data_IF_740229595318
#
_entry.id   IF_740229595318
#
_cell.length_a   1.000
_cell.length_b   1.000
_cell.length_c   1.000
_cell.angle_alpha   90.00
_cell.angle_beta   90.00
_cell.angle_gamma   90.00
#
_symmetry.space_group_name_H-M   'P 1'
#
loop_
_entity.id
_entity.type
_entity.pdbx_description
1 polymer ?
#
# COMPACT_ATOMS: atom_id res chain seq x y z
N UNK A 1 -33.82 -53.48 -12.01
CA UNK A 1 -32.78 -54.84 -12.07
C UNK A 1 -31.80 -55.11 -12.32
N UNK A 2 -31.40 -55.75 -11.22
CA UNK A 2 -29.94 -56.82 -11.53
C UNK A 2 -28.70 -55.76 -11.51
N UNK A 3 -28.12 -55.71 -9.87
CA UNK A 3 -26.99 -56.47 -9.13
C UNK A 3 -25.82 -56.55 -9.34
N UNK A 4 -24.79 -56.18 -8.66
CA UNK A 4 -24.51 -56.61 -8.03
C UNK A 4 -23.04 -57.58 -8.00
N UNK A 5 -21.50 -57.41 -7.74
CA UNK A 5 -20.62 -58.10 -7.48
C UNK A 5 -19.30 -57.92 -7.49
N UNK A 6 -19.36 -57.04 -5.65
CA UNK A 6 -17.71 -57.85 -5.74
C UNK A 6 -17.63 -59.27 -5.35
N UNK A 7 -16.43 -59.69 -4.84
CA UNK A 7 -15.35 -59.46 -4.13
C UNK A 7 -14.04 -60.27 -4.22
N UNK A 8 -13.15 -59.53 -3.03
CA UNK A 8 -12.19 -60.71 -2.49
C UNK A 8 -10.20 -60.28 -2.41
N UNK A 9 -10.09 -60.10 -1.76
CA UNK A 9 -8.73 -60.03 -0.72
C UNK A 9 -7.10 -60.75 -1.70
N UNK A 10 -6.38 -59.67 -1.32
CA UNK A 10 -5.14 -60.26 -0.52
C UNK A 10 -4.65 -61.40 0.06
N UNK A 11 -3.50 -62.28 -0.12
CA UNK A 11 -2.18 -61.73 0.63
C UNK A 11 -0.74 -61.92 0.42
N UNK A 12 0.25 -61.40 0.78
CA UNK A 12 1.23 -61.20 0.80
C UNK A 12 2.93 -60.97 1.04
N UNK A 13 3.17 -59.94 2.55
CA UNK A 13 5.00 -60.09 2.17
C UNK A 13 5.35 -61.35 2.94
N UNK A 14 6.65 -61.33 2.74
CA UNK A 14 7.66 -60.92 3.66
C UNK A 14 8.99 -60.34 3.35
N UNK A 15 9.62 -59.96 4.38
CA UNK A 15 11.28 -60.20 4.74
C UNK A 15 12.27 -58.61 3.95
N UNK A 16 13.01 -57.78 4.03
CA UNK A 16 13.78 -57.77 5.45
C UNK A 16 15.35 -57.92 5.07
N UNK A 17 16.29 -57.15 5.20
CA UNK A 17 17.75 -57.27 5.40
C UNK A 17 18.01 -55.97 5.19
N UNK A 18 18.41 -55.56 6.56
CA UNK A 18 19.76 -55.12 7.10
C UNK A 18 20.97 -54.26 6.36
N UNK A 19 21.35 -53.35 7.52
CA UNK A 19 22.46 -52.87 7.16
C UNK A 19 23.71 -52.79 7.97
N UNK A 20 24.71 -52.01 7.57
CA UNK A 20 25.62 -51.53 8.54
C UNK A 20 25.98 -50.03 8.95
N UNK A 21 25.85 -49.75 10.07
CA UNK A 21 26.83 -48.33 10.12
C UNK A 21 29.00 -48.56 9.77
N UNK A 22 28.77 -47.86 9.56
CA UNK A 22 30.64 -46.88 10.35
C UNK A 22 30.28 -45.46 9.56
N UNK A 23 30.53 -45.07 11.38
CA UNK A 23 31.06 -43.50 10.98
C UNK A 23 32.94 -44.17 12.13
N UNK A 24 34.05 -43.56 12.03
CA UNK A 24 34.40 -43.34 13.28
C UNK A 24 35.32 -41.87 13.50
N UNK A 25 34.55 -41.18 14.35
CA UNK A 25 35.52 -39.86 14.53
C UNK A 25 36.86 -40.07 14.78
N UNK A 26 37.70 -38.97 14.86
CA UNK A 26 38.50 -38.22 15.55
C UNK A 26 39.84 -37.57 15.10
N UNK A 27 40.31 -36.41 15.44
CA UNK A 27 40.53 -35.45 16.30
C UNK A 27 41.61 -34.88 16.41
N UNK A 28 41.35 -33.29 16.81
CA UNK A 28 42.53 -31.97 17.90
C UNK A 28 43.55 -31.93 16.39
N UNK A 29 43.94 -30.56 16.82
CA UNK A 29 44.43 -30.09 17.34
C UNK A 29 44.88 -27.67 17.07
N UNK A 30 44.07 -27.34 18.33
CA UNK A 30 43.88 -25.65 18.04
C UNK A 30 45.73 -25.72 18.59
N UNK A 31 46.15 -24.49 18.48
CA UNK A 31 46.74 -23.96 20.18
C UNK A 31 46.15 -22.60 19.76
N UNK A 32 46.50 -22.15 21.23
CA UNK A 32 46.49 -20.41 21.69
C UNK A 32 47.31 -19.47 20.92
N UNK A 33 47.34 -18.13 20.78
CA UNK A 33 47.17 -17.12 21.89
C UNK A 33 48.49 -16.24 22.24
N UNK A 34 48.55 -15.38 21.32
CA UNK A 34 49.58 -14.10 21.99
C UNK A 34 49.19 -12.64 21.82
N UNK A 35 48.98 -12.17 22.90
CA UNK A 35 49.13 -10.72 22.65
C UNK A 35 50.25 -10.17 24.08
N UNK A 36 51.47 -9.39 23.89
CA UNK A 36 50.92 -7.69 24.51
C UNK A 36 51.95 -6.80 24.18
N UNK A 37 51.05 -6.33 24.57
CA UNK A 37 51.93 -4.53 25.61
C UNK A 37 51.72 -2.98 24.98
N UNK A 38 50.79 -2.35 25.80
CA UNK A 38 51.16 -0.49 25.87
C UNK A 38 51.68 0.39 25.01
N UNK A 39 51.39 1.04 24.61
CA UNK A 39 52.14 2.44 24.96
C UNK A 39 51.41 3.39 24.40
N UNK A 40 50.63 4.40 25.69
CA UNK A 40 50.14 5.81 25.45
C UNK A 40 51.55 6.55 24.89
N UNK A 41 51.06 7.80 24.31
CA UNK A 41 51.63 9.23 24.76
C UNK A 41 50.67 10.39 24.45
N UNK A 42 50.55 10.78 25.48
CA UNK A 42 49.79 12.61 25.60
C UNK A 42 49.53 13.26 24.14
N UNK A 43 48.84 14.13 24.20
CA UNK A 43 48.57 15.60 23.94
C UNK A 43 49.87 15.98 23.38
N UNK A 44 49.48 16.86 22.23
CA UNK A 44 49.99 18.28 22.07
C UNK A 44 48.94 19.34 21.04
N UNK A 45 48.43 20.35 21.41
CA UNK A 45 47.38 20.98 21.14
C UNK A 45 47.66 21.64 20.00
N UNK A 46 47.19 22.11 19.21
CA UNK A 46 46.99 23.28 18.01
C UNK A 46 45.81 24.02 17.97
N UNK A 47 45.41 25.16 18.89
CA UNK A 47 44.62 26.26 18.35
C UNK A 47 44.53 26.41 17.33
N UNK A 48 43.27 26.28 16.54
CA UNK A 48 42.65 27.54 16.06
C UNK A 48 40.64 27.63 16.07
N UNK A 49 40.84 28.88 16.32
CA UNK A 49 39.42 29.49 16.59
C UNK A 49 39.17 29.64 15.19
N UNK A 50 37.54 29.53 14.32
CA UNK A 50 36.78 30.68 14.29
C UNK A 50 35.33 30.42 14.40
N UNK A 51 34.86 31.81 15.18
CA UNK A 51 33.35 32.53 14.97
C UNK A 51 32.33 31.60 15.40
N UNK A 52 31.16 32.35 15.90
CA UNK A 52 30.04 31.68 16.51
C UNK A 52 29.12 31.32 15.30
N UNK A 53 29.30 29.98 14.83
CA UNK A 53 27.98 29.50 13.94
C UNK A 53 26.70 29.88 14.65
N UNK A 54 26.16 30.73 13.65
CA UNK A 54 24.71 31.02 14.56
C UNK A 54 23.59 29.37 14.88
N UNK A 55 22.50 29.85 15.35
CA UNK A 55 21.71 28.78 16.13
C UNK A 55 21.41 28.41 14.61
N UNK A 56 20.88 26.91 14.79
CA UNK A 56 20.09 26.31 13.22
C UNK A 56 18.58 27.26 14.01
N UNK A 57 17.66 27.72 12.71
CA UNK A 57 16.34 27.85 13.12
C UNK A 57 15.95 26.87 13.79
N UNK A 58 14.70 27.32 14.96
CA UNK A 58 13.94 26.96 15.54
C UNK A 58 12.89 25.74 14.66
N UNK A 59 13.68 24.41 14.53
CA UNK A 59 12.47 23.54 13.76
C UNK A 59 11.45 22.89 14.46
N UNK A 60 10.17 23.91 13.39
CA UNK A 60 9.13 23.70 14.18
C UNK A 60 8.84 22.28 13.15
N UNK A 61 8.76 21.19 13.91
CA UNK A 61 8.64 20.25 13.90
C UNK A 61 8.15 19.95 15.61
N UNK A 62 6.55 20.55 15.47
CA UNK A 62 6.25 20.31 16.51
C UNK A 62 5.90 18.98 17.10
N UNK A 63 5.89 18.07 17.79
CA UNK A 63 6.05 16.98 18.07
C UNK A 63 4.51 16.47 17.82
N UNK A 64 3.72 15.11 17.36
CA UNK A 64 2.37 14.84 17.21
C UNK A 64 2.13 14.71 18.18
N UNK A 65 3.05 14.26 19.44
CA UNK A 65 2.21 14.54 20.77
C UNK A 65 1.76 15.77 21.08
N UNK A 66 2.15 16.65 20.82
CA UNK A 66 1.80 17.77 21.08
C UNK A 66 0.22 18.13 20.92
N UNK A 67 -0.17 17.46 19.83
CA UNK A 67 -1.44 17.28 19.01
C UNK A 67 -2.68 16.56 20.03
N UNK A 68 -2.08 15.98 20.46
CA UNK A 68 -3.13 14.37 20.82
C UNK A 68 -2.25 13.54 21.56
N UNK A 69 -2.74 13.06 22.77
CA UNK A 69 -2.29 11.86 23.33
C UNK A 69 -1.37 10.59 22.85
N UNK A 70 -0.31 10.57 22.57
CA UNK A 70 0.32 9.11 21.72
C UNK A 70 0.05 9.04 20.55
N UNK A 71 0.10 10.13 20.04
CA UNK A 71 -0.61 10.18 18.88
C UNK A 71 0.98 9.73 17.48
N UNK A 72 1.73 9.81 17.50
CA UNK A 72 3.20 9.21 17.14
C UNK A 72 2.57 7.78 16.99
N UNK A 73 2.55 7.09 18.01
CA UNK A 73 2.41 5.30 18.29
C UNK A 73 1.63 4.95 17.55
N UNK A 74 -0.06 6.21 17.19
CA UNK A 74 -0.78 5.44 16.72
C UNK A 74 -0.55 5.62 14.83
N UNK A 75 0.28 6.51 14.95
CA UNK A 75 1.01 6.69 13.30
C UNK A 75 2.18 5.62 13.29
N UNK A 76 2.47 5.33 13.99
CA UNK A 76 3.79 3.94 13.58
C UNK A 76 3.07 2.76 13.77
N UNK A 77 1.85 2.54 14.50
CA UNK A 77 1.53 1.35 14.46
C UNK A 77 0.26 1.45 12.61
N UNK A 78 0.05 2.44 12.12
CA UNK A 78 -0.94 2.68 11.11
C UNK A 78 -0.24 2.50 10.16
N UNK A 79 1.21 2.99 10.02
CA UNK A 79 2.49 2.70 9.19
C UNK A 79 2.70 0.95 8.45
N UNK A 80 2.83 0.15 10.10
CA UNK A 80 3.12 -0.90 10.14
C UNK A 80 2.04 -1.60 9.56
N UNK A 81 0.75 -1.18 9.83
CA UNK A 81 -0.24 -2.12 9.15
C UNK A 81 -0.92 -3.30 10.73
N UNK A 82 -0.48 -2.76 11.63
CA UNK A 82 -0.71 -3.41 13.08
C UNK A 82 -2.02 -2.39 13.34
N UNK A 83 -3.21 -2.95 12.86
CA UNK A 83 -4.78 -2.53 12.91
C UNK A 83 -5.07 -2.82 14.25
N UNK A 84 -5.09 -3.86 14.52
CA UNK A 84 -5.70 -4.63 15.62
C UNK A 84 -5.24 -4.40 17.03
N UNK A 85 -3.74 -4.03 17.13
CA UNK A 85 -3.38 -3.60 18.01
C UNK A 85 -3.64 -1.72 18.23
N UNK A 86 -3.67 -1.04 17.04
CA UNK A 86 -4.15 0.28 16.98
C UNK A 86 -5.70 0.35 17.77
N UNK A 87 -6.47 -0.43 18.01
CA UNK A 87 -8.06 -0.67 18.39
C UNK A 87 -8.12 -1.14 19.96
N UNK A 88 -6.89 -1.73 20.14
CA UNK A 88 -6.47 -2.22 22.06
C UNK A 88 -5.74 -1.11 22.42
N UNK A 89 -5.18 -0.01 21.79
CA UNK A 89 -4.68 1.06 22.43
C UNK A 89 -5.71 1.95 22.85
N UNK A 90 -6.56 2.55 21.40
CA UNK A 90 -7.65 3.08 21.34
C UNK A 90 -8.47 2.91 22.91
N UNK A 91 -8.44 0.89 23.29
CA UNK A 91 -9.98 0.96 23.98
C UNK A 91 -9.16 1.20 25.49
N UNK A 92 -7.82 0.98 25.40
CA UNK A 92 -7.18 1.78 26.81
C UNK A 92 -7.03 2.96 27.56
N UNK A 93 -6.21 3.62 26.05
CA UNK A 93 -6.27 4.84 25.96
C UNK A 93 -8.05 5.77 26.73
N UNK A 94 -9.15 5.06 26.42
CA UNK A 94 -10.36 5.58 27.02
C UNK A 94 -10.87 5.00 28.32
N UNK A 95 -10.45 3.72 28.39
CA UNK A 95 -10.70 3.24 29.80
C UNK A 95 -9.70 3.94 30.67
N UNK A 96 -8.69 4.19 30.58
CA UNK A 96 -7.84 5.26 31.55
C UNK A 96 -8.27 6.71 31.39
N UNK A 97 -9.38 7.12 31.12
CA UNK A 97 -9.43 8.73 30.28
C UNK A 97 -8.79 9.43 30.50
N UNK A 98 -7.37 9.07 29.07
CA UNK A 98 -6.89 9.93 28.95
C UNK A 98 -7.15 10.59 27.72
N UNK A 99 -7.95 10.97 27.14
CA UNK A 99 -8.45 11.82 26.08
C UNK A 99 -9.47 12.80 26.83
N UNK A 100 -8.88 13.44 26.73
CA UNK A 100 -9.64 14.94 27.71
C UNK A 100 -10.29 16.11 26.87
N UNK A 101 -9.88 16.15 25.62
CA UNK A 101 -10.52 17.16 24.80
C UNK A 101 -11.21 17.07 23.66
N UNK A 102 -11.79 17.72 23.53
CA UNK A 102 -12.79 17.55 21.89
C UNK A 102 -11.99 16.88 20.92
N UNK A 103 -11.36 17.07 20.52
CA UNK A 103 -10.25 16.96 19.15
C UNK A 103 -9.64 15.89 19.49
N UNK A 104 -9.21 15.08 20.38
CA UNK A 104 -8.68 14.02 20.75
C UNK A 104 -9.26 12.80 20.69
N UNK A 105 -10.65 12.71 20.96
CA UNK A 105 -11.64 12.07 20.82
C UNK A 105 -11.63 11.64 19.36
N UNK A 106 -12.10 12.70 18.70
CA UNK A 106 -12.27 12.89 16.98
C UNK A 106 -10.73 12.25 16.53
N UNK A 107 -9.79 12.33 16.65
CA UNK A 107 -8.80 11.71 16.37
C UNK A 107 -8.87 10.67 16.53
N UNK A 108 -8.80 10.02 17.80
CA UNK A 108 -8.91 8.44 18.46
C UNK A 108 -9.76 7.63 17.36
N UNK A 109 -10.69 8.85 17.37
CA UNK A 109 -12.55 7.78 16.34
C UNK A 109 -12.05 7.74 14.77
N UNK A 110 -11.34 8.36 14.23
CA UNK A 110 -10.45 8.54 13.17
C UNK A 110 -9.62 7.53 12.98
N UNK A 111 -8.75 6.96 13.92
CA UNK A 111 -8.04 6.06 13.48
C UNK A 111 -8.42 4.22 13.44
N UNK A 112 -9.92 5.01 14.94
CA UNK A 112 -10.61 3.31 15.00
C UNK A 112 -11.41 3.28 13.80
N UNK A 113 -12.12 3.83 13.07
CA UNK A 113 -12.51 4.02 11.65
C UNK A 113 -11.91 3.42 10.68
N UNK A 114 -10.60 4.03 10.94
CA UNK A 114 -9.26 3.35 9.60
C UNK A 114 -9.33 1.97 9.94
N UNK A 115 -8.92 1.42 11.41
CA UNK A 115 -8.47 0.56 11.87
C UNK A 115 -9.55 -0.69 11.59
N UNK A 116 -10.96 -0.54 11.90
CA UNK A 116 -12.31 -1.14 11.41
C UNK A 116 -12.51 -1.38 9.81
N UNK A 117 -12.33 -0.59 9.71
CA UNK A 117 -12.10 -0.52 7.96
C UNK A 117 -11.15 -1.11 7.11
N UNK A 118 -10.03 -1.58 7.76
CA UNK A 118 -9.02 -2.07 7.08
C UNK A 118 -8.74 -3.33 7.25
N UNK A 119 -9.45 -4.02 8.79
CA UNK A 119 -9.75 -5.23 9.16
C UNK A 119 -10.54 -5.81 8.68
N UNK A 120 -11.79 -4.78 7.35
CA UNK A 120 -13.34 -5.30 6.68
C UNK A 120 -14.18 -5.88 7.36
N UNK A 121 -13.92 -4.65 9.22
CA UNK A 121 -15.23 -4.89 10.03
C UNK A 121 -15.89 -3.54 9.88
N UNK A 122 -16.07 -3.50 8.70
CA UNK A 122 -17.28 -2.41 7.92
C UNK A 122 -18.29 -1.33 8.73
N UNK A 123 -19.09 -2.54 9.21
CA UNK A 123 -20.09 -2.48 9.84
C UNK A 123 -20.06 -1.79 10.83
N UNK A 124 -18.95 -2.34 12.02
CA UNK A 124 -18.57 -1.42 13.26
C UNK A 124 -18.01 -0.17 13.00
N UNK A 125 -17.23 0.50 11.63
CA UNK A 125 -16.66 1.14 11.12
C UNK A 125 -17.94 2.05 11.01
N UNK A 126 -19.42 1.68 10.30
CA UNK A 126 -20.34 2.23 9.68
C UNK A 126 -21.35 2.99 11.32
N UNK A 127 -21.55 2.33 12.17
CA UNK A 127 -21.71 2.16 13.71
C UNK A 127 -20.90 3.37 14.47
N UNK A 128 -19.53 3.54 14.53
CA UNK A 128 -18.79 4.29 15.12
C UNK A 128 -19.06 5.82 14.01
N UNK A 129 -19.36 6.09 13.30
CA UNK A 129 -19.84 6.62 12.24
C UNK A 129 -20.95 7.10 12.59
N UNK A 130 -22.07 6.86 12.84
CA UNK A 130 -23.46 6.88 13.07
C UNK A 130 -23.34 7.77 14.37
N UNK A 131 -22.66 7.71 14.96
CA UNK A 131 -22.65 8.69 16.25
C UNK A 131 -22.28 9.99 15.78
N UNK A 132 -21.81 10.28 14.81
CA UNK A 132 -21.37 11.57 14.04
C UNK A 132 -22.46 12.25 13.32
N UNK A 133 -22.75 13.41 13.52
CA UNK A 133 -23.90 14.14 12.99
C UNK A 133 -23.36 15.38 12.50
N UNK A 134 -23.68 16.46 11.42
CA UNK A 134 -23.14 17.58 10.94
C UNK A 134 -21.60 18.21 11.34
N UNK A 135 -21.15 17.30 10.50
CA UNK A 135 -19.47 17.53 10.60
C UNK A 135 -19.03 19.08 10.57
N UNK A 136 -20.00 19.82 10.24
CA UNK A 136 -19.89 21.46 9.84
C UNK A 136 -20.76 22.45 11.16
N UNK A 137 -21.56 21.35 12.07
CA UNK A 137 -21.69 21.79 13.18
C UNK A 137 -21.45 22.65 14.57
N UNK A 138 -21.99 23.45 15.07
CA UNK A 138 -21.05 23.96 15.77
C UNK A 138 -20.19 23.60 17.05
N UNK A 139 -20.61 22.55 17.59
CA UNK A 139 -20.14 21.41 18.38
C UNK A 139 -18.55 20.87 17.86
N UNK A 140 -18.64 20.93 16.85
CA UNK A 140 -17.34 20.42 16.05
C UNK A 140 -16.18 21.64 15.52
N UNK A 141 -16.45 23.21 16.27
CA UNK A 141 -15.58 24.15 16.35
C UNK A 141 -14.82 24.07 17.34
N UNK A 142 -13.68 24.91 17.51
CA UNK A 142 -12.59 25.76 18.46
C UNK A 142 -13.12 26.43 18.62
N UNK A 143 -14.35 27.10 18.52
CA UNK A 143 -14.46 28.54 18.99
C UNK A 143 -15.56 28.21 19.70
N UNK A 144 -16.23 26.82 20.08
CA UNK A 144 -17.44 26.46 20.68
C UNK A 144 -16.84 25.99 22.37
N UNK A 145 -15.50 25.86 22.45
CA UNK A 145 -14.64 25.42 23.67
C UNK A 145 -13.99 26.74 23.88
N UNK A 146 -13.67 27.93 24.41
CA UNK A 146 -12.94 28.79 24.30
C UNK A 146 -12.35 29.00 25.65
N UNK A 147 -12.71 28.13 26.48
CA UNK A 147 -11.72 27.50 27.81
C UNK A 147 -10.66 26.60 27.88
N UNK A 148 -11.46 25.59 26.49
CA UNK A 148 -9.92 24.58 26.23
C UNK A 148 -9.23 25.18 25.16
N UNK A 149 -9.67 25.90 24.17
CA UNK A 149 -8.89 26.72 23.25
C UNK A 149 -9.02 28.15 22.97
N UNK A 150 -8.61 28.84 23.78
CA UNK A 150 -8.79 30.45 23.51
C UNK A 150 -8.41 31.07 22.28
N UNK A 151 -6.85 30.72 21.92
CA UNK A 151 -6.76 30.91 20.36
C UNK A 151 -6.88 30.31 19.07
N UNK A 152 -7.91 28.94 19.40
CA UNK A 152 -7.85 28.45 18.16
C UNK A 152 -9.06 28.41 17.74
N UNK A 153 -9.09 28.64 15.79
CA UNK A 153 -10.42 28.37 15.18
C UNK A 153 -10.47 27.48 13.96
N UNK A 154 -12.03 27.57 13.60
CA UNK A 154 -11.92 26.09 12.63
C UNK A 154 -12.57 24.88 13.20
N UNK A 155 -12.66 23.95 12.03
CA UNK A 155 -12.91 22.79 12.52
C UNK A 155 -11.85 21.77 13.51
N UNK A 156 -12.40 21.08 14.16
CA UNK A 156 -11.81 19.99 14.97
C UNK A 156 -11.38 18.61 14.50
N UNK A 157 -12.49 18.52 13.35
CA UNK A 157 -12.72 17.52 12.31
C UNK A 157 -11.70 16.70 11.99
N UNK A 158 -10.86 16.06 11.58
CA UNK A 158 -9.92 15.74 10.92
C UNK A 158 -10.13 15.37 9.42
N UNK A 159 -9.87 15.90 8.37
CA UNK A 159 -9.98 15.26 7.06
C UNK A 159 -10.20 14.02 6.93
N UNK A 160 -9.33 13.20 7.28
CA UNK A 160 -9.59 11.38 6.96
C UNK A 160 -10.65 11.39 7.64
N UNK A 161 -11.62 12.15 8.58
CA UNK A 161 -12.33 11.34 8.95
C UNK A 161 -13.75 11.71 8.41
N UNK A 162 -14.11 12.68 7.26
CA UNK A 162 -14.81 13.24 6.52
C UNK A 162 -14.25 12.18 5.09
N UNK A 163 -13.72 11.88 4.62
CA UNK A 163 -13.12 10.74 4.06
C UNK A 163 -13.64 9.68 4.10
N UNK A 164 -13.54 8.97 5.66
CA UNK A 164 -13.74 7.67 5.84
C UNK A 164 -15.49 7.73 6.01
N UNK A 165 -16.07 8.83 6.13
CA UNK A 165 -17.22 8.78 6.48
C UNK A 165 -18.28 8.79 4.80
N UNK A 166 -17.24 9.13 3.71
CA UNK A 166 -17.59 9.04 2.50
C UNK A 166 -17.17 7.89 1.99
N UNK A 167 -16.21 7.16 2.43
CA UNK A 167 -15.39 5.29 1.67
C UNK A 167 -16.35 4.70 2.49
N UNK A 168 -16.74 4.46 3.64
CA UNK A 168 -17.17 3.37 4.53
C UNK A 168 -18.48 2.88 3.55
N UNK A 169 -19.65 3.54 3.68
CA UNK A 169 -20.61 2.92 2.74
C UNK A 169 -20.54 2.51 1.38
N UNK A 170 -19.74 2.46 0.91
CA UNK A 170 -19.10 1.69 -0.30
C UNK A 170 -18.64 0.47 -0.10
N UNK A 171 -18.14 0.56 1.04
CA UNK A 171 -17.52 -0.73 1.57
C UNK A 171 -18.79 -1.79 1.88
N UNK A 172 -19.89 -1.25 2.62
CA UNK A 172 -20.94 -1.98 2.76
C UNK A 172 -22.01 -2.12 1.46
N UNK A 173 -21.51 -1.95 0.26
CA UNK A 173 -22.11 -2.28 -0.88
C UNK A 173 -23.22 -1.13 -1.58
N UNK A 174 -23.65 -0.24 -0.36
CA UNK A 174 -24.41 1.22 -0.41
C UNK A 174 -23.21 1.88 -1.88
N UNK A 175 -23.42 1.69 -2.75
CA UNK A 175 -22.77 2.42 -3.47
C UNK A 175 -23.09 3.80 -3.62
N UNK A 176 -24.11 4.13 -4.05
CA UNK A 176 -24.94 5.42 -4.07
C UNK A 176 -24.51 6.46 -3.20
N UNK A 177 -25.01 5.73 -1.73
CA UNK A 177 -24.72 7.03 -0.79
C UNK A 177 -23.01 7.20 -0.44
N UNK A 178 -22.26 6.19 -1.00
CA UNK A 178 -20.77 6.41 -0.59
C UNK A 178 -20.47 7.69 -1.74
N UNK A 179 -20.61 7.31 -3.42
CA UNK A 179 -20.42 8.20 -4.34
C UNK A 179 -21.15 9.83 -3.88
N UNK A 180 -22.33 9.74 -3.66
CA UNK A 180 -22.81 11.09 -2.95
C UNK A 180 -22.20 11.74 -1.84
N UNK A 181 -21.58 11.11 -1.08
CA UNK A 181 -20.81 11.82 0.25
C UNK A 181 -19.35 11.80 -0.72
N UNK A 182 -18.68 11.47 -1.30
CA UNK A 182 -17.52 11.82 -1.99
C UNK A 182 -17.41 13.14 -2.83
N UNK A 183 -18.48 12.95 -3.50
CA UNK A 183 -19.01 14.43 -4.66
C UNK A 183 -19.43 15.87 -3.49
N UNK A 184 -20.08 15.50 -2.34
CA UNK A 184 -20.19 15.63 -1.02
C UNK A 184 -19.29 16.71 -0.99
N UNK A 185 -17.93 16.03 0.07
CA UNK A 185 -16.68 15.88 0.08
C UNK A 185 -15.61 16.83 -0.97
N UNK A 186 -15.36 16.49 -2.25
CA UNK A 186 -15.30 17.37 -3.19
C UNK A 186 -15.61 19.07 -3.52
N UNK A 187 -16.92 19.40 -3.22
CA UNK A 187 -17.42 20.34 -3.20
C UNK A 187 -17.12 20.91 -2.37
N UNK A 188 -16.86 20.46 -1.05
CA UNK A 188 -16.54 21.30 -0.05
C UNK A 188 -15.16 21.64 0.02
N UNK A 189 -14.34 20.14 -0.54
CA UNK A 189 -12.89 21.05 -1.01
C UNK A 189 -12.94 22.20 -1.62
N UNK A 190 -13.76 22.02 -2.86
CA UNK A 190 -13.35 23.18 -3.88
C UNK A 190 -13.87 24.29 -2.84
N UNK A 191 -14.94 24.26 -1.95
CA UNK A 191 -15.01 26.16 -1.26
C UNK A 191 -14.04 26.33 -0.63
N UNK A 192 -13.48 25.40 0.25
CA UNK A 192 -12.07 25.81 1.23
C UNK A 192 -11.07 26.33 0.44
N UNK A 193 -11.22 25.76 -0.77
CA UNK A 193 -9.84 26.44 -1.76
C UNK A 193 -10.21 27.84 -1.87
N UNK A 194 -11.50 27.92 -2.29
CA UNK A 194 -11.66 29.44 -2.69
C UNK A 194 -11.94 30.24 -1.37
N UNK A 195 -12.64 30.07 -0.49
CA UNK A 195 -12.22 30.62 0.61
C UNK A 195 -11.01 31.01 1.39
N UNK A 196 -10.09 30.08 0.99
CA UNK A 196 -8.67 30.14 1.45
C UNK A 196 -7.47 30.98 0.07
N UNK A 197 -7.90 31.05 -0.32
CA UNK A 197 -7.51 32.09 -1.71
C UNK A 197 -6.57 33.63 -1.48
N UNK A 198 -5.60 33.23 -1.19
CA UNK A 198 -4.19 34.36 -0.47
C UNK A 198 -3.91 34.09 0.39
N UNK A 199 -3.98 33.09 1.20
CA UNK A 199 -3.24 32.02 1.77
C UNK A 199 -2.28 30.69 1.13
N UNK A 200 -1.16 31.24 0.82
CA UNK A 200 -0.21 30.34 0.12
C UNK A 200 -0.22 28.92 0.54
N UNK A 201 0.40 28.48 1.92
CA UNK A 201 0.32 26.94 1.99
C UNK A 201 -1.07 26.31 2.80
N UNK A 202 -1.93 27.35 2.95
CA UNK A 202 -2.75 26.67 3.41
C UNK A 202 -3.93 26.32 1.85
N UNK A 203 -3.86 26.90 1.02
CA UNK A 203 -4.37 26.93 0.01
C UNK A 203 -3.52 25.14 -1.07
N UNK A 204 -2.34 25.13 -0.63
CA UNK A 204 -1.49 23.83 -1.22
C UNK A 204 -2.29 22.86 -0.53
N UNK A 205 -2.12 23.09 0.98
CA UNK A 205 -2.70 21.49 1.44
C UNK A 205 -4.42 21.34 0.88
N UNK A 206 -5.06 21.93 0.56
CA UNK A 206 -6.47 22.07 -0.07
C UNK A 206 -6.58 21.47 -1.29
N UNK A 207 -5.67 21.88 -1.92
CA UNK A 207 -5.48 21.23 -3.71
C UNK A 207 -4.94 19.77 -3.47
N UNK A 208 -3.83 19.36 -3.08
CA UNK A 208 -3.69 17.90 -2.78
C UNK A 208 -5.03 17.10 -1.91
N UNK A 209 -5.59 17.83 -0.72
CA UNK A 209 -7.18 17.13 -0.69
C UNK A 209 -7.86 16.92 -2.16
N UNK A 210 -7.84 17.83 -2.54
CA UNK A 210 -8.83 17.88 -3.96
C UNK A 210 -8.28 16.62 -4.96
N UNK A 211 -6.89 16.59 -5.37
CA UNK A 211 -6.85 15.77 -6.05
C UNK A 211 -6.84 14.58 -5.40
N UNK A 212 -6.72 14.17 -3.91
CA UNK A 212 -7.18 12.99 -3.28
C UNK A 212 -8.42 12.56 -3.62
N UNK A 213 -9.36 13.45 -3.47
CA UNK A 213 -10.83 12.74 -3.23
C UNK A 213 -11.31 12.89 -4.97
N UNK A 214 -10.69 13.50 -5.80
CA UNK A 214 -10.76 13.13 -7.53
C UNK A 214 -10.11 11.77 -7.71
N UNK A 215 -8.85 11.48 -7.20
CA UNK A 215 -8.76 9.86 -7.27
C UNK A 215 -9.00 9.05 -6.90
N UNK A 216 -10.06 9.37 -5.59
CA UNK A 216 -10.78 8.36 -5.02
C UNK A 216 -11.75 8.19 -6.10
N UNK A 217 -12.90 8.93 -6.41
CA UNK A 217 -13.50 9.04 -7.57
C UNK A 217 -13.38 8.19 -8.28
N UNK A 218 -12.34 8.99 -9.37
CA UNK A 218 -11.76 8.28 -10.21
C UNK A 218 -11.49 6.72 -9.78
N UNK A 219 -10.99 5.98 -8.90
CA UNK A 219 -11.01 4.62 -9.17
C UNK A 219 -12.05 3.92 -8.89
N UNK A 220 -13.02 4.68 -7.83
CA UNK A 220 -14.33 4.17 -7.84
C UNK A 220 -15.18 3.83 -9.25
N UNK A 221 -15.20 4.92 -10.19
CA UNK A 221 -15.47 4.87 -11.39
C UNK A 221 -14.67 4.02 -12.48
N UNK A 222 -13.75 3.94 -12.18
CA UNK A 222 -13.01 3.26 -13.33
C UNK A 222 -13.15 1.24 -12.64
N UNK A 223 -13.43 0.94 -11.22
CA UNK A 223 -13.81 -0.23 -10.99
C UNK A 223 -15.45 -0.64 -10.98
N UNK A 224 -16.12 0.47 -11.76
CA UNK A 224 -17.26 0.21 -11.96
C UNK A 224 -17.23 0.27 -13.81
N UNK A 225 -16.51 0.35 -14.16
CA UNK A 225 -16.26 0.40 -16.13
C UNK A 225 -17.01 1.60 -16.39
N UNK A 226 -17.36 3.10 -15.64
CA UNK A 226 -18.00 4.41 -15.92
C UNK A 226 -16.67 5.09 -16.60
N UNK A 227 -16.03 4.18 -17.68
CA UNK A 227 -15.11 4.95 -18.73
C UNK A 227 -15.37 6.44 -19.05
N UNK A 228 -16.60 7.07 -19.33
CA UNK A 228 -17.21 8.17 -19.80
C UNK A 228 -16.69 8.97 -18.40
N UNK A 229 -17.40 9.17 -17.25
CA UNK A 229 -16.87 9.71 -16.53
C UNK A 229 -15.26 9.74 -15.83
N UNK A 230 -14.39 8.35 -15.52
CA UNK A 230 -13.27 8.32 -15.43
C UNK A 230 -12.57 9.08 -16.27
N UNK A 231 -12.94 9.59 -17.70
CA UNK A 231 -11.80 10.11 -18.93
C UNK A 231 -12.51 11.81 -18.14
N UNK A 232 -13.05 12.34 -17.99
CA UNK A 232 -13.16 13.39 -17.78
C UNK A 232 -12.58 13.86 -16.48
N UNK A 233 -13.02 12.97 -15.18
CA UNK A 233 -11.84 13.10 -13.87
C UNK A 233 -10.35 13.24 -14.38
N UNK A 234 -10.06 12.19 -15.07
CA UNK A 234 -8.64 12.04 -15.19
C UNK A 234 -8.31 13.28 -16.31
N UNK A 235 -8.45 13.76 -16.85
CA UNK A 235 -8.54 14.81 -17.98
C UNK A 235 -8.38 16.60 -16.91
N UNK A 236 -9.59 15.98 -15.93
CA UNK A 236 -9.82 17.45 -14.74
C UNK A 236 -8.10 17.19 -14.15
N UNK A 237 -7.73 16.28 -13.94
CA UNK A 237 -6.65 16.20 -13.14
C UNK A 237 -5.36 16.42 -13.83
N UNK A 238 -5.16 15.94 -15.20
CA UNK A 238 -3.46 16.46 -16.19
C UNK A 238 -3.99 17.77 -16.46
N UNK A 239 -5.35 18.20 -16.38
CA UNK A 239 -5.32 20.15 -16.77
C UNK A 239 -4.57 20.91 -15.58
N UNK A 240 -4.66 20.66 -14.53
CA UNK A 240 -4.05 20.99 -13.26
C UNK A 240 -2.27 20.32 -12.77
N UNK A 241 -2.44 19.31 -13.46
CA UNK A 241 -0.72 18.97 -13.41
C UNK A 241 -0.25 18.30 -15.17
N UNK A 242 0.29 19.45 -15.99
CA UNK A 242 -0.16 18.51 -17.21
C UNK A 242 1.19 18.06 -17.49
N UNK A 243 2.41 17.81 -16.37
CA UNK A 243 3.89 17.47 -16.40
C UNK A 243 3.58 16.24 -15.54
N UNK A 244 3.09 16.23 -14.80
CA UNK A 244 2.50 14.85 -14.12
C UNK A 244 2.94 13.56 -15.19
N UNK A 245 3.69 12.71 -14.84
CA UNK A 245 3.97 11.69 -16.07
C UNK A 245 3.22 10.42 -15.50
N UNK A 246 3.18 10.73 -14.22
CA UNK A 246 2.13 9.05 -13.82
C UNK A 246 0.35 9.55 -13.94
N UNK A 247 0.02 10.96 -13.87
CA UNK A 247 -1.57 11.47 -14.37
C UNK A 247 -1.36 10.56 -15.87
N UNK A 248 -0.40 11.35 -16.86
CA UNK A 248 -0.41 10.92 -17.95
C UNK A 248 -0.30 9.86 -18.56
N UNK A 249 0.35 8.73 -17.91
CA UNK A 249 0.47 6.79 -18.40
C UNK A 249 -1.14 6.26 -17.84
N UNK A 250 -1.51 6.95 -16.16
CA UNK A 250 -2.92 6.68 -15.94
C UNK A 250 -4.12 6.91 -16.58
N UNK A 251 -3.96 7.99 -17.83
CA UNK A 251 -4.76 8.24 -18.80
C UNK A 251 -4.92 7.28 -20.10
N UNK A 252 -3.69 6.84 -20.34
CA UNK A 252 -2.65 5.93 -21.45
C UNK A 252 -3.71 4.51 -20.91
N UNK A 253 -3.84 4.25 -19.79
CA UNK A 253 -3.98 2.96 -19.40
C UNK A 253 -5.87 2.56 -18.87
N UNK A 254 -6.47 3.61 -18.84
CA UNK A 254 -7.75 4.42 -18.91
C UNK A 254 -8.06 4.21 -20.31
N UNK A 255 -7.76 4.73 -21.49
CA UNK A 255 -7.61 4.44 -22.58
C UNK A 255 -7.67 2.99 -23.38
N UNK A 256 -6.69 2.21 -23.23
CA UNK A 256 -6.35 0.82 -22.86
C UNK A 256 -7.67 -0.01 -22.25
N UNK A 257 -8.14 0.29 -21.68
CA UNK A 257 -9.23 -0.43 -20.67
C UNK A 257 -10.64 -0.37 -21.24
N UNK A 258 -10.58 1.02 -21.98
CA UNK A 258 -11.98 1.67 -22.67
C UNK A 258 -11.70 1.16 -24.22
N UNK A 259 -10.72 0.62 -24.76
CA UNK A 259 -10.48 0.24 -26.29
C UNK A 259 -9.67 1.33 -27.11
N UNK A 260 -9.57 2.55 -26.50
CA UNK A 260 -8.84 3.70 -27.69
C UNK A 260 -7.24 3.38 -27.48
N UNK A 261 -6.73 2.40 -28.05
CA UNK A 261 -5.26 1.39 -28.26
C UNK A 261 -4.33 2.76 -28.97
N UNK A 262 -5.05 3.58 -30.03
CA UNK A 262 -4.42 4.36 -30.78
C UNK A 262 -4.02 5.93 -29.80
N UNK A 263 -4.99 6.35 -28.94
CA UNK A 263 -4.73 7.31 -28.54
C UNK A 263 -4.00 6.86 -26.76
N UNK A 264 -4.21 6.07 -26.70
CA UNK A 264 -3.16 5.30 -25.26
C UNK A 264 -1.68 5.12 -25.60
N UNK A 265 -1.85 4.80 -27.56
CA UNK A 265 -0.28 4.82 -27.76
C UNK A 265 0.53 6.15 -27.65
N UNK A 266 -0.60 7.24 -28.11
CA UNK A 266 -0.04 8.83 -28.09
C UNK A 266 0.27 9.42 -27.26
N UNK A 267 -0.43 8.75 -25.74
CA UNK A 267 -0.33 9.28 -25.13
C UNK A 267 0.47 8.34 -23.93
N UNK A 268 1.31 7.38 -24.10
CA UNK A 268 2.73 6.82 -23.77
C UNK A 268 3.82 7.35 -24.86
N UNK A 269 3.66 7.82 -26.08
CA UNK A 269 4.45 8.05 -26.40
C UNK A 269 4.89 9.54 -25.95
N UNK A 270 3.66 10.46 -25.56
CA UNK A 270 3.51 11.66 -25.07
C UNK A 270 4.58 11.49 -23.38
N UNK A 271 4.10 10.68 -22.44
CA UNK A 271 5.18 10.55 -21.55
C UNK A 271 6.74 10.08 -21.77
N UNK A 272 6.60 9.37 -22.83
CA UNK A 272 7.96 9.30 -23.10
C UNK A 272 9.09 10.00 -23.30
N UNK A 273 8.53 10.96 -24.09
CA UNK A 273 9.26 12.73 -24.68
C UNK A 273 9.27 13.39 -23.59
N UNK A 274 8.69 13.42 -22.17
CA UNK A 274 8.63 13.83 -21.15
C UNK A 274 10.17 13.84 -20.50
N UNK A 275 10.22 15.13 -20.49
CA UNK A 275 11.83 14.90 -19.37
C UNK A 275 10.98 14.95 -18.10
N UNK A 276 12.14 14.26 -17.37
CA UNK A 276 11.97 14.12 -16.09
C UNK A 276 12.26 15.36 -15.28
N UNK A 277 11.87 16.82 -15.34
CA UNK A 277 12.19 17.95 -14.97
C UNK A 277 12.39 18.06 -13.41
N UNK A 278 10.58 17.69 -12.96
CA UNK A 278 10.17 18.22 -12.14
C UNK A 278 10.67 17.29 -10.57
N UNK A 279 11.00 16.21 -10.71
CA UNK A 279 11.86 15.21 -9.84
C UNK A 279 10.78 14.86 -8.66
N UNK A 280 9.39 14.80 -9.15
CA UNK A 280 8.26 14.10 -9.18
C UNK A 280 8.52 12.87 -8.96
N UNK A 281 9.27 12.17 -9.47
CA UNK A 281 9.89 10.45 -9.74
C UNK A 281 11.21 10.79 -10.01
N UNK A 282 11.55 9.92 -9.24
CA UNK A 282 13.29 9.09 -9.79
C UNK A 282 13.51 9.13 -10.66
N UNK A 283 14.66 8.97 -11.13
CA UNK A 283 15.25 8.97 -12.72
C UNK A 283 14.86 6.98 -12.98
N UNK A 284 14.68 6.48 -11.77
CA UNK A 284 14.29 5.03 -11.80
C UNK A 284 13.03 4.65 -12.35
N UNK A 285 12.11 5.29 -11.21
CA UNK A 285 10.84 5.38 -10.87
C UNK A 285 10.27 5.52 -12.65
N UNK A 286 10.65 6.87 -13.43
CA UNK A 286 10.43 7.13 -14.61
C UNK A 286 10.46 6.61 -15.65
N UNK A 287 12.15 5.91 -15.72
CA UNK A 287 12.91 4.66 -16.37
C UNK A 287 11.55 3.28 -16.53
N UNK A 288 11.07 3.16 -15.01
CA UNK A 288 10.24 1.92 -14.89
C UNK A 288 8.74 1.89 -15.75
N UNK A 289 8.30 3.40 -15.11
CA UNK A 289 7.40 4.11 -15.82
C UNK A 289 6.75 3.88 -17.26
N UNK A 290 8.09 4.54 -17.75
CA UNK A 290 8.13 4.19 -19.32
C UNK A 290 7.99 2.53 -20.11
N UNK A 291 8.87 1.93 -19.29
CA UNK A 291 8.91 0.65 -19.77
C UNK A 291 7.73 -0.22 -19.43
N UNK A 292 7.09 0.15 -18.70
CA UNK A 292 5.74 -0.53 -18.09
C UNK A 292 4.54 -0.36 -19.28
N UNK A 293 4.52 1.26 -19.94
CA UNK A 293 4.01 1.86 -20.70
C UNK A 293 4.32 0.98 -21.94
N UNK A 294 5.23 1.07 -22.34
CA UNK A 294 5.68 0.21 -23.32
C UNK A 294 5.32 -1.34 -23.59
N UNK A 295 5.38 -2.10 -22.78
CA UNK A 295 4.92 -3.67 -22.10
C UNK A 295 4.00 -3.82 -21.96
N UNK A 296 2.72 -2.76 -21.79
CA UNK A 296 1.29 -2.82 -21.97
C UNK A 296 0.71 -2.41 -23.50
N UNK A 297 1.68 -1.90 -24.21
CA UNK A 297 1.36 -2.07 -25.54
C UNK A 297 1.65 -3.19 -26.27
N UNK A 298 2.60 -3.89 -25.94
CA UNK A 298 2.81 -4.85 -26.38
C UNK A 298 2.15 -6.24 -25.95
N UNK A 299 1.92 -6.54 -24.76
CA UNK A 299 0.13 -7.13 -24.01
C UNK A 299 -0.68 -7.15 -24.74
N UNK A 300 -1.27 -6.04 -25.31
CA UNK A 300 -2.37 -5.74 -25.98
C UNK A 300 -1.78 -5.90 -27.70
N UNK A 301 -0.83 -6.10 -27.89
CA UNK A 301 -0.75 -6.49 -29.29
C UNK A 301 -0.42 -8.25 -29.51
N UNK A 302 -0.53 -8.28 -28.04
CA UNK A 302 -0.26 -10.16 -27.86
C UNK A 302 1.13 -10.61 -28.47
N UNK A 303 1.47 -9.44 -27.98
CA UNK A 303 3.46 -10.09 -28.29
C UNK A 303 4.25 -10.08 -26.77
N UNK A 304 3.87 -11.04 -26.14
CA UNK A 304 4.42 -11.56 -24.48
C UNK A 304 5.62 -11.53 -25.09
N UNK A 305 6.57 -11.81 -26.02
CA UNK A 305 7.95 -11.92 -25.74
C UNK A 305 8.39 -10.26 -25.42
N UNK A 306 7.93 -9.77 -26.51
CA UNK A 306 8.40 -8.13 -26.39
C UNK A 306 7.79 -7.48 -24.78
N UNK A 307 6.81 -7.65 -24.50
CA UNK A 307 6.19 -7.28 -23.13
C UNK A 307 7.24 -7.76 -21.79
N UNK A 308 7.35 -9.41 -21.84
CA UNK A 308 8.25 -10.09 -20.63
C UNK A 308 9.91 -9.03 -20.82
N UNK A 309 10.19 -8.94 -21.71
CA UNK A 309 11.90 -7.95 -22.30
C UNK A 309 11.50 -6.89 -21.82
N UNK A 310 10.57 -5.71 -21.68
CA UNK A 310 10.52 -4.78 -21.31
C UNK A 310 10.04 -4.78 -19.53
N UNK A 311 8.98 -5.46 -19.33
CA UNK A 311 8.92 -5.57 -17.79
C UNK A 311 10.49 -6.53 -17.00
N UNK A 312 11.13 -7.26 -17.53
CA UNK A 312 12.52 -7.62 -16.94
C UNK A 312 13.64 -6.68 -16.81
N UNK A 313 13.22 -5.48 -17.33
CA UNK A 313 14.38 -4.07 -17.75
C UNK A 313 13.86 -3.28 -16.33
N UNK A 314 12.58 -3.38 -16.32
CA UNK A 314 11.91 -2.77 -14.72
C UNK A 314 12.32 -3.48 -13.81
N UNK A 315 12.19 -4.73 -13.93
CA UNK A 315 12.86 -5.77 -12.86
C UNK A 315 14.50 -5.59 -12.31
N UNK A 316 15.24 -5.54 -13.58
CA UNK A 316 16.76 -5.17 -13.18
C UNK A 316 17.22 -4.05 -12.36
N UNK A 317 16.43 -2.76 -12.90
CA UNK A 317 16.46 -1.07 -12.81
C UNK A 317 16.19 -1.34 -11.27
N UNK A 318 14.80 -2.05 -11.04
CA UNK A 318 14.00 -2.00 -9.44
C UNK A 318 13.56 -3.46 -9.22
N UNK A 319 13.95 -3.91 -8.47
CA UNK A 319 13.57 -5.45 -7.96
C UNK A 319 12.32 -5.37 -7.06
N UNK A 320 11.93 -4.31 -6.33
CA UNK A 320 10.32 -3.90 -6.02
C UNK A 320 9.57 -3.40 -6.92
N UNK A 321 9.61 -3.16 -8.12
CA UNK A 321 8.73 -2.63 -8.87
C UNK A 321 7.81 -4.12 -9.22
N UNK A 322 7.09 -4.38 -8.21
CA UNK A 322 5.96 -5.19 -8.10
C UNK A 322 4.66 -5.42 -9.32
N UNK A 323 4.59 -4.20 -9.98
CA UNK A 323 3.78 -3.77 -11.00
C UNK A 323 4.73 -4.68 -12.20
N UNK A 324 5.61 -4.49 -12.71
CA UNK A 324 6.39 -5.37 -13.77
C UNK A 324 6.87 -6.91 -13.10
N UNK A 325 7.03 -7.00 -12.06
CA UNK A 325 6.99 -8.56 -11.40
C UNK A 325 5.65 -9.24 -11.86
N UNK A 326 4.38 -8.73 -11.57
CA UNK A 326 3.10 -8.90 -11.66
C UNK A 326 2.98 -9.16 -13.14
N UNK A 327 3.46 -8.22 -13.83
CA UNK A 327 2.36 -8.42 -15.50
C UNK A 327 3.85 -9.33 -16.06
N UNK A 328 5.18 -9.38 -15.86
CA UNK A 328 5.57 -10.65 -16.36
C UNK A 328 5.38 -11.66 -16.28
N UNK A 329 4.99 -12.22 -15.12
CA UNK A 329 4.30 -13.78 -15.01
C UNK A 329 3.10 -13.80 -15.11
N UNK A 330 2.23 -12.74 -15.39
CA UNK A 330 1.11 -12.94 -16.24
C UNK A 330 1.80 -13.21 -17.47
N UNK A 331 2.51 -12.40 -18.63
CA UNK A 331 2.65 -12.66 -19.86
C UNK A 331 3.18 -13.83 -20.50
N UNK A 332 4.26 -14.57 -19.12
CA UNK A 332 4.39 -16.22 -19.00
C UNK A 332 3.62 -16.80 -18.81
N UNK A 333 2.69 -16.42 -18.37
CA UNK A 333 1.81 -17.55 -18.18
C UNK A 333 1.25 -17.68 -19.33
N UNK A 334 0.56 -16.41 -20.07
CA UNK A 334 -0.26 -16.68 -21.09
C UNK A 334 0.46 -17.29 -22.15
N UNK A 335 2.19 -17.25 -22.41
CA UNK A 335 3.03 -17.73 -23.16
C UNK A 335 3.19 -19.22 -22.73
N UNK A 336 2.15 -19.45 -21.89
CA UNK A 336 2.49 -21.13 -21.71
C UNK A 336 3.71 -21.66 -20.41
N UNK A 337 4.87 -20.60 -20.02
CA UNK A 337 5.62 -20.81 -19.50
C UNK A 337 5.62 -20.65 -18.03
N UNK A 338 4.40 -21.53 -17.44
CA UNK A 338 4.00 -21.46 -16.39
C UNK A 338 4.88 -21.97 -15.28
N UNK A 339 6.35 -22.21 -15.28
CA UNK A 339 7.01 -22.63 -14.28
C UNK A 339 7.67 -21.30 -14.08
N UNK A 340 8.14 -20.44 -14.81
CA UNK A 340 9.22 -19.66 -14.73
C UNK A 340 8.45 -18.32 -14.49
N UNK A 341 6.82 -18.27 -14.66
CA UNK A 341 5.95 -17.42 -14.24
C UNK A 341 5.89 -17.68 -12.77
N UNK A 342 5.46 -18.90 -12.28
CA UNK A 342 5.78 -19.34 -10.62
C UNK A 342 7.09 -18.74 -10.23
N UNK A 343 8.25 -19.10 -10.54
CA UNK A 343 9.98 -18.90 -10.14
C UNK A 343 9.81 -16.93 -10.07
N UNK A 344 9.60 -16.41 -11.10
CA UNK A 344 9.21 -14.82 -10.89
C UNK A 344 8.55 -14.41 -9.60
N UNK A 345 7.38 -14.90 -9.49
CA UNK A 345 6.59 -14.53 -8.03
C UNK A 345 7.26 -14.86 -6.80
N UNK A 346 7.20 -16.29 -7.20
CA UNK A 346 8.23 -16.89 -5.72
C UNK A 346 9.47 -16.23 -5.32
N UNK A 347 10.24 -15.75 -6.26
CA UNK A 347 11.48 -15.45 -5.94
C UNK A 347 11.23 -13.44 -5.48
N UNK A 348 9.90 -12.72 -5.77
CA UNK A 348 9.39 -11.67 -5.57
C UNK A 348 9.43 -11.64 -4.12
N UNK A 349 8.55 -12.41 -3.69
CA UNK A 349 8.13 -13.00 -2.02
C UNK A 349 9.25 -12.97 -1.39
N UNK A 350 10.06 -14.06 -1.60
CA UNK A 350 11.48 -14.14 -0.67
C UNK A 350 12.11 -12.45 -0.31
N UNK A 351 12.56 -12.24 -1.78
CA UNK A 351 13.83 -10.87 -2.06
C UNK A 351 12.78 -9.80 -1.42
N UNK A 352 11.96 -9.78 -1.81
CA UNK A 352 11.28 -7.89 -1.30
C UNK A 352 9.80 -8.19 -0.60
N UNK A 353 9.21 -8.97 0.46
CA UNK A 353 8.14 -9.72 0.92
C UNK A 353 7.17 -8.22 1.21
N UNK A 354 7.92 -7.21 1.80
CA UNK A 354 7.15 -5.96 1.93
C UNK A 354 5.90 -5.55 1.05
N UNK A 355 6.86 -5.49 -0.25
CA UNK A 355 6.60 -4.98 -1.53
C UNK A 355 5.70 -6.01 -2.19
N UNK A 356 6.07 -7.10 -2.63
CA UNK A 356 5.50 -8.14 -3.43
C UNK A 356 4.17 -8.79 -2.78
N UNK A 357 4.11 -8.77 -1.61
CA UNK A 357 3.07 -9.20 -1.01
C UNK A 357 1.78 -8.34 -1.00
N UNK A 358 1.69 -8.58 -1.59
CA UNK A 358 -0.31 -7.74 -2.16
C UNK A 358 -1.36 -9.20 -2.93
N UNK A 359 -2.37 -8.80 -2.88
CA UNK A 359 -3.68 -9.73 -3.12
C UNK A 359 -3.96 -10.30 -4.48
N UNK A 360 -3.57 -9.55 -5.26
CA UNK A 360 -3.54 -9.81 -7.05
C UNK A 360 -2.41 -10.92 -7.41
N UNK A 361 -1.13 -10.47 -6.54
CA UNK A 361 0.04 -11.09 -7.03
C UNK A 361 -0.71 -12.34 -6.38
N UNK A 362 -0.84 -12.57 -5.06
CA UNK A 362 -0.76 -14.24 -4.46
C UNK A 362 -2.17 -14.90 -5.33
N UNK A 363 -3.18 -13.73 -5.23
CA UNK A 363 -4.27 -14.43 -6.07
C UNK A 363 -3.76 -15.14 -7.37
N UNK A 364 -2.78 -14.46 -8.18
CA UNK A 364 -2.65 -14.89 -9.47
C UNK A 364 -1.21 -15.87 -9.13
N UNK A 365 -0.50 -15.95 -8.40
CA UNK A 365 0.35 -17.27 -8.18
C UNK A 365 -0.64 -18.45 -7.57
N UNK A 366 -1.19 -18.25 -7.01
CA UNK A 366 -2.16 -19.13 -6.40
C UNK A 366 -3.16 -20.32 -7.85
N UNK A 367 -3.44 -19.32 -8.22
CA UNK A 367 -4.21 -19.84 -9.69
C UNK A 367 -3.15 -20.48 -11.27
N UNK A 368 -1.85 -19.46 -11.24
CA UNK A 368 -0.74 -20.43 -11.29
C UNK A 368 -0.55 -21.44 -11.05
N UNK A 369 -0.03 -21.59 -9.56
CA UNK A 369 -0.15 -23.14 -9.29
C UNK A 369 -1.87 -24.03 -9.29
N UNK A 370 -2.66 -23.78 -9.08
CA UNK A 370 -3.89 -24.58 -10.02
C UNK A 370 -3.94 -25.29 -11.48
N UNK A 371 -3.28 -24.68 -11.74
CA UNK A 371 -2.83 -24.97 -13.46
C UNK A 371 -1.17 -25.60 -13.41
N UNK A 372 -0.62 -25.34 -12.70
CA UNK A 372 0.92 -26.48 -12.90
C UNK A 372 1.11 -27.51 -12.07
N UNK A 373 0.14 -27.87 -11.10
CA UNK A 373 0.34 -28.77 -9.92
C UNK A 373 -1.23 -29.80 -9.69
N UNK A 374 -1.01 -31.20 -9.49
CA UNK A 374 -2.14 -31.79 -9.44
C UNK A 374 -2.47 -31.77 -7.60
N UNK A 375 -0.89 -31.37 -7.06
CA UNK A 375 -1.28 -31.71 -5.37
C UNK A 375 -1.06 -29.77 -4.94
N UNK A 376 -1.94 -29.04 -6.08
CA UNK A 376 -1.58 -27.37 -5.50
C UNK A 376 -2.22 -27.18 -4.25
N UNK A 377 -2.88 -27.89 -3.25
CA UNK A 377 -2.97 -27.52 -1.83
C UNK A 377 -2.53 -27.16 -1.31
N UNK A 378 -1.05 -28.21 -1.19
CA UNK A 378 -0.42 -28.28 -0.22
C UNK A 378 0.53 -27.44 -0.48
N UNK A 379 0.82 -26.68 -1.87
CA UNK A 379 1.70 -25.54 -2.07
C UNK A 379 0.86 -24.42 -1.85
N UNK A 380 -0.11 -24.33 -1.44
CA UNK A 380 -0.92 -22.93 -1.49
C UNK A 380 -0.93 -23.19 0.13
N UNK A 381 -1.13 -24.30 0.85
CA UNK A 381 -1.33 -24.01 1.99
C UNK A 381 0.46 -24.07 2.93
N UNK A 382 1.42 -24.27 2.28
CA UNK A 382 2.86 -23.45 2.44
C UNK A 382 2.71 -22.44 2.23
N UNK A 383 2.26 -21.55 1.59
CA UNK A 383 2.41 -20.42 1.34
C UNK A 383 1.57 -19.64 2.36
N UNK A 384 0.76 -19.72 2.49
CA UNK A 384 -0.32 -19.03 3.45
C UNK A 384 -0.02 -18.99 4.58
N UNK A 385 0.56 -20.19 4.95
CA UNK A 385 1.38 -20.54 6.28
C UNK A 385 2.48 -19.63 6.72
N UNK A 386 2.86 -18.83 5.28
CA UNK A 386 3.73 -18.24 5.01
C UNK A 386 3.78 -16.69 5.37
N UNK A 387 2.58 -16.64 4.94
CA UNK A 387 1.74 -15.37 4.70
C UNK A 387 1.06 -14.49 6.17
N UNK A 388 0.56 -15.74 6.53
CA UNK A 388 0.60 -15.37 8.02
C UNK A 388 1.50 -14.81 9.39
N UNK A 389 2.57 -15.07 8.47
CA UNK A 389 3.58 -15.09 9.63
C UNK A 389 4.19 -13.47 9.22
N UNK A 390 4.16 -13.04 8.23
CA UNK A 390 4.66 -11.53 7.64
C UNK A 390 3.89 -10.70 7.06
N UNK A 391 2.55 -11.36 7.05
CA UNK A 391 1.23 -9.83 6.32
C UNK A 391 0.83 -9.44 7.67
N UNK A 392 0.77 -7.49 6.77
CA UNK A 392 0.30 -7.31 8.06
C UNK A 392 -1.59 -7.17 8.25
N UNK A 393 -2.07 -6.86 9.27
CA UNK A 393 -3.75 -7.16 9.60
C UNK A 393 -4.57 -6.82 8.66
N UNK A 394 -4.40 -6.08 7.86
CA UNK A 394 -5.22 -5.86 6.49
C UNK A 394 -5.13 -6.98 5.50
N UNK A 395 -4.07 -7.28 5.08
CA UNK A 395 -4.39 -8.47 4.34
C UNK A 395 -5.29 -9.62 4.16
N UNK A 396 -5.84 -9.65 2.79
CA UNK A 396 -6.78 -10.75 2.50
C UNK A 396 -6.47 -11.72 2.31
N UNK A 397 -6.54 -13.09 3.51
CA UNK A 397 -6.20 -14.21 3.13
C UNK A 397 -6.79 -15.02 2.13
N UNK A 398 -8.34 -14.71 2.17
CA UNK A 398 -9.14 -15.11 1.14
C UNK A 398 -8.53 -15.54 -0.30
N UNK A 399 -7.81 -14.49 -0.49
CA UNK A 399 -6.84 -14.42 -1.99
C UNK A 399 -6.53 -15.45 -2.83
N UNK A 400 -5.92 -16.56 -0.80
CA UNK A 400 -5.33 -17.43 -1.20
C UNK A 400 -5.87 -19.30 -1.49
N UNK A 401 -7.45 -18.67 -1.41
CA UNK A 401 -8.36 -19.76 -1.96
C UNK A 401 -8.10 -21.13 -0.91
N UNK A 402 -7.45 -21.14 -0.30
CA UNK A 402 -6.91 -22.19 0.53
C UNK A 402 -8.13 -23.30 1.44
#
# INVERSE_FOLDING_TARGET
MFSDSSPVMDPTSPESETRPEINPSSAATNPAAVQPIEARPEATAFESTPSPVADPPPERSNSLDELTHDLSSLHDLSTRGQWEAILDKISQSRALFLLTKPHEHLTYLTYQVIALTKLRRSDEASHELNSLHDFDGEHYRYESFPEIYPDRKGSMVPFSLRWMYALVPTRLGNRQEGLDRLYTLLDFVRERIKEKEGNDDSVELWKKREIFVMSCLLGFHLGHKEFGVSLELIKELIKRDPLDPVLVSKLGSVQMQFGDIEGAKATFDRVEKMSNHNGLVSETQFKNLVGRNKALVHVVAKDYAAAVREYEECIERDNSDVVAVNNKALCLMYSRDLSDAIKVMESALERVPTAALNESLVGNLCSMYELAYVNHTDVKRTLNNWIARVAPDDFDSSCTRV
#
